data_IF_984717569569
#
_entry.id   IF_984717569569
#
_cell.length_a   1.000
_cell.length_b   1.000
_cell.length_c   1.000
_cell.angle_alpha   90.00
_cell.angle_beta   90.00
_cell.angle_gamma   90.00
#
_symmetry.space_group_name_H-M   'P 1'
#
loop_
_entity.id
_entity.type
_entity.pdbx_description
1 polymer ?
#
# COMPACT_ATOMS: atom_id res chain seq x y z
N UNK A 1 -43.11 2.71 4.23
CA UNK A 1 -42.28 3.09 3.17
C UNK A 1 -40.99 2.46 3.51
N UNK A 2 -40.43 1.96 2.10
CA UNK A 2 -39.06 1.09 1.90
C UNK A 2 -38.20 2.44 1.61
N UNK A 3 -36.96 2.64 2.73
CA UNK A 3 -36.02 3.55 2.66
C UNK A 3 -35.32 2.97 1.42
N UNK A 4 -35.26 3.69 0.15
CA UNK A 4 -34.33 3.51 -0.60
C UNK A 4 -32.85 4.13 -0.64
N UNK A 5 -32.12 3.26 0.41
CA UNK A 5 -30.46 3.45 0.67
C UNK A 5 -29.92 3.63 -0.87
N UNK A 6 -30.11 5.14 -1.02
CA UNK A 6 -29.32 5.65 -1.95
C UNK A 6 -28.15 5.42 -2.28
N UNK A 7 -26.69 4.90 -2.77
CA UNK A 7 -25.53 4.71 -1.96
C UNK A 7 -25.50 6.13 -1.87
N UNK A 8 -24.13 6.87 -0.95
CA UNK A 8 -23.76 8.02 -0.60
C UNK A 8 -22.83 8.44 -1.66
N UNK A 9 -22.67 9.33 -2.66
CA UNK A 9 -22.13 9.86 -3.57
C UNK A 9 -20.42 9.43 -3.48
N UNK A 10 -19.79 8.91 -4.18
CA UNK A 10 -18.14 8.92 -4.10
C UNK A 10 -17.41 10.18 -3.55
N UNK A 11 -16.67 9.65 -2.25
CA UNK A 11 -15.87 10.82 -1.42
C UNK A 11 -15.11 10.99 -2.47
N UNK A 12 -15.13 12.78 -2.74
CA UNK A 12 -13.79 13.00 -2.87
C UNK A 12 -12.61 13.57 -2.16
N UNK A 13 -12.09 12.64 -2.32
CA UNK A 13 -10.07 13.39 -1.66
C UNK A 13 -9.26 14.22 -2.13
N UNK A 14 -8.88 15.07 -1.90
CA UNK A 14 -7.88 15.50 -2.15
C UNK A 14 -6.54 15.34 -2.71
N UNK A 15 -5.48 15.74 -3.36
CA UNK A 15 -4.59 15.26 -3.43
C UNK A 15 -3.73 14.45 -2.68
N UNK A 16 -3.58 15.54 -1.76
CA UNK A 16 -3.29 15.56 -0.24
C UNK A 16 -3.51 14.15 0.65
N UNK A 17 -5.36 14.03 0.38
CA UNK A 17 -5.53 13.14 0.97
C UNK A 17 -5.20 11.82 0.91
N UNK A 18 -5.14 12.04 -0.86
CA UNK A 18 -5.09 10.97 -1.44
C UNK A 18 -3.54 9.97 -1.43
N UNK A 19 -3.04 10.87 -1.07
CA UNK A 19 -1.16 10.81 -1.01
C UNK A 19 -1.33 10.44 0.61
N UNK A 20 -1.47 10.55 1.59
CA UNK A 20 -1.93 10.13 3.22
C UNK A 20 -2.80 8.84 3.00
N UNK A 21 -3.91 8.78 2.55
CA UNK A 21 -4.19 7.14 2.56
C UNK A 21 -3.45 6.02 2.09
N UNK A 22 -2.98 6.45 1.16
CA UNK A 22 -1.91 5.52 -0.12
C UNK A 22 -0.47 5.26 1.29
N UNK A 23 -0.31 6.37 2.03
CA UNK A 23 1.04 6.28 2.89
C UNK A 23 0.80 5.62 3.70
N UNK A 24 -0.31 5.89 4.44
CA UNK A 24 -0.78 5.08 5.77
C UNK A 24 -1.39 3.27 5.17
N UNK A 25 -2.12 2.91 4.21
CA UNK A 25 -2.08 1.83 3.06
C UNK A 25 -0.78 1.17 3.02
N UNK A 26 0.30 1.95 2.80
CA UNK A 26 1.94 1.30 2.72
C UNK A 26 2.98 1.26 3.77
N UNK A 27 2.38 1.57 5.05
CA UNK A 27 2.59 1.37 6.25
C UNK A 27 3.30 2.09 6.83
N UNK A 28 3.80 3.25 5.99
CA UNK A 28 4.31 4.77 6.57
C UNK A 28 4.33 5.06 7.92
N UNK A 29 5.39 5.19 8.80
CA UNK A 29 5.19 5.86 9.69
C UNK A 29 4.97 7.55 9.65
N UNK A 30 3.72 7.86 10.59
CA UNK A 30 3.82 9.17 10.87
C UNK A 30 4.53 10.51 10.53
N UNK A 31 5.45 10.38 11.00
CA UNK A 31 6.74 10.84 10.73
C UNK A 31 7.33 11.17 9.27
N UNK A 32 7.41 9.92 8.57
CA UNK A 32 7.79 9.81 7.07
C UNK A 32 6.45 10.64 6.61
N UNK A 33 5.63 10.43 6.61
CA UNK A 33 4.22 10.75 5.62
C UNK A 33 4.37 12.82 5.85
N UNK A 34 4.69 12.90 6.78
CA UNK A 34 4.59 14.46 6.97
C UNK A 34 5.73 14.74 6.33
N UNK A 35 7.04 14.49 6.43
CA UNK A 35 7.93 14.88 5.82
C UNK A 35 7.89 14.84 3.79
N UNK A 36 7.08 13.72 3.86
CA UNK A 36 6.75 13.23 2.07
C UNK A 36 5.82 14.38 1.63
N UNK A 37 4.52 15.06 2.79
CA UNK A 37 4.23 15.52 2.18
C UNK A 37 4.27 17.24 3.04
N UNK A 38 5.31 17.71 3.05
CA UNK A 38 5.79 18.47 3.65
C UNK A 38 4.87 19.54 4.93
N UNK A 39 4.52 18.43 6.03
CA UNK A 39 3.39 18.99 6.71
C UNK A 39 4.50 19.45 8.11
N UNK A 40 3.81 20.15 9.17
CA UNK A 40 4.00 20.61 10.56
C UNK A 40 2.77 19.07 11.40
N UNK A 41 2.86 19.56 12.35
CA UNK A 41 2.35 18.32 13.64
C UNK A 41 0.96 18.94 13.24
N UNK A 42 0.22 19.97 13.47
CA UNK A 42 -1.04 20.03 13.36
C UNK A 42 -1.50 20.12 12.17
N UNK A 43 -0.91 20.65 10.96
CA UNK A 43 -1.28 20.46 9.47
C UNK A 43 -1.52 19.18 9.00
N UNK A 44 -0.40 18.18 9.55
CA UNK A 44 -0.47 16.48 9.35
C UNK A 44 -1.83 16.10 10.77
N UNK A 45 -2.28 16.22 12.08
CA UNK A 45 -3.27 16.24 12.55
C UNK A 45 -4.42 16.29 11.80
N UNK A 46 -5.04 17.37 10.98
CA UNK A 46 -6.07 18.37 10.65
C UNK A 46 -6.47 16.95 9.64
N UNK A 47 -5.36 17.00 8.48
CA UNK A 47 -5.55 16.50 7.59
C UNK A 47 -5.88 14.81 7.12
N UNK A 48 -5.47 14.44 9.03
CA UNK A 48 -6.17 13.49 9.05
C UNK A 48 -7.56 12.58 9.99
N UNK A 49 -7.96 14.09 10.49
CA UNK A 49 -9.07 14.35 11.00
C UNK A 49 -10.29 14.54 9.49
N UNK A 50 -9.60 15.57 8.89
CA UNK A 50 -10.70 15.48 7.44
C UNK A 50 -10.73 14.18 6.77
N UNK A 51 -9.65 13.69 6.66
CA UNK A 51 -10.30 11.77 5.95
C UNK A 51 -10.53 11.12 6.59
N UNK A 52 -10.62 10.95 8.01
CA UNK A 52 -11.38 10.30 8.66
C UNK A 52 -12.82 10.26 8.80
N UNK A 53 -13.15 11.91 8.50
CA UNK A 53 -14.27 12.19 8.65
C UNK A 53 -14.96 12.03 7.80
N UNK A 54 -14.17 11.82 6.36
CA UNK A 54 -15.24 11.71 4.97
C UNK A 54 -14.96 10.48 4.85
N UNK A 55 -14.25 9.22 5.99
CA UNK A 55 -14.60 8.01 5.59
C UNK A 55 -15.33 7.18 6.83
N UNK A 56 -16.01 8.23 7.49
CA UNK A 56 -16.47 7.41 8.99
C UNK A 56 -15.96 6.56 9.71
N UNK A 57 -14.34 6.83 10.07
CA UNK A 57 -13.60 6.09 11.06
C UNK A 57 -12.84 7.08 11.70
N UNK A 58 -12.24 6.91 12.67
CA UNK A 58 -11.32 7.07 13.81
C UNK A 58 -9.82 6.49 14.09
N UNK A 59 -9.22 5.70 12.97
CA UNK A 59 -7.78 5.74 13.39
C UNK A 59 -7.06 5.42 11.72
N UNK A 60 -6.17 5.28 11.24
CA UNK A 60 -5.07 4.57 10.45
C UNK A 60 -6.16 3.08 9.56
N UNK A 61 -6.07 2.41 11.17
CA UNK A 61 -6.12 0.90 10.51
C UNK A 61 -7.58 0.85 10.13
N UNK A 62 -8.74 1.19 10.42
CA UNK A 62 -10.05 1.45 10.19
C UNK A 62 -10.04 2.52 9.22
N UNK A 63 -9.46 3.33 8.67
CA UNK A 63 -9.67 4.21 7.18
C UNK A 63 -8.84 2.99 6.06
N UNK A 64 -7.98 2.60 6.21
CA UNK A 64 -7.56 1.31 5.10
C UNK A 64 -8.19 0.74 4.89
N UNK A 65 -8.63 -0.40 5.86
CA UNK A 65 -10.10 -1.35 6.05
C UNK A 65 -10.97 -0.55 5.33
N UNK A 66 -11.57 0.70 5.40
CA UNK A 66 -13.17 1.48 4.99
C UNK A 66 -13.08 1.43 3.17
N UNK A 67 -11.55 2.03 3.05
CA UNK A 67 -10.77 2.73 2.12
C UNK A 67 -11.13 1.14 1.29
N UNK A 68 -10.61 0.11 1.50
CA UNK A 68 -10.48 -0.92 0.53
C UNK A 68 -11.70 -1.50 0.12
N UNK A 69 -12.81 -1.81 1.39
CA UNK A 69 -14.43 -1.96 1.19
C UNK A 69 -14.71 -1.27 0.32
N UNK A 70 -14.52 0.34 0.16
CA UNK A 70 -15.38 1.15 -0.66
C UNK A 70 -14.40 1.11 -2.32
N UNK A 71 -13.61 0.46 -2.31
CA UNK A 71 -12.78 0.51 -3.14
C UNK A 71 -12.23 1.81 -4.08
N UNK A 72 -11.64 2.77 -2.71
CA UNK A 72 -10.87 3.71 -3.03
C UNK A 72 -9.09 3.54 -2.79
N UNK A 73 -8.75 2.38 -2.62
CA UNK A 73 -7.48 1.92 -3.01
C UNK A 73 -7.44 0.16 -3.32
N UNK A 74 -6.77 0.20 -4.37
CA UNK A 74 -6.42 -0.97 -4.69
C UNK A 74 -6.41 -2.24 -3.44
N UNK A 75 -6.52 -3.39 -4.02
CA UNK A 75 -6.01 -5.07 -3.17
C UNK A 75 -4.53 -4.50 -3.06
N UNK A 76 -3.67 -3.89 -4.06
CA UNK A 76 -1.96 -4.27 -3.44
C UNK A 76 -1.57 -3.10 -2.42
N UNK A 77 -2.59 -1.96 -1.87
CA UNK A 77 -2.91 -1.11 -1.00
C UNK A 77 -2.83 -1.71 0.11
N UNK A 78 -3.55 -3.01 -0.22
CA UNK A 78 -4.66 -3.47 0.91
C UNK A 78 -3.76 -5.01 1.22
N UNK A 79 -2.28 -5.09 1.30
CA UNK A 79 -1.46 -6.32 1.91
C UNK A 79 -1.03 -6.18 2.70
N UNK A 80 -0.90 -7.19 3.50
CA UNK A 80 -0.32 -7.29 4.81
C UNK A 80 1.14 -6.67 4.68
N UNK A 81 1.46 -5.57 5.89
CA UNK A 81 2.48 -5.19 6.27
C UNK A 81 3.87 -5.93 5.92
N UNK A 82 4.28 -6.99 6.28
CA UNK A 82 4.82 -8.06 6.30
C UNK A 82 5.46 -8.13 4.87
N UNK A 83 4.46 -8.80 3.93
CA UNK A 83 4.46 -8.49 2.38
C UNK A 83 5.10 -7.07 1.77
N UNK A 84 4.68 -6.27 2.34
CA UNK A 84 4.44 -4.60 1.71
C UNK A 84 6.57 -4.59 1.79
N UNK A 85 6.62 -4.70 3.15
CA UNK A 85 8.01 -4.60 3.67
C UNK A 85 8.85 -5.49 3.07
N UNK A 86 8.68 -6.86 2.49
CA UNK A 86 9.06 -7.45 1.98
C UNK A 86 9.59 -7.37 0.19
N UNK A 87 8.42 -6.37 -0.17
CA UNK A 87 8.38 -6.20 -1.71
C UNK A 87 9.07 -4.77 -1.57
N UNK A 88 9.16 -3.71 -0.96
CA UNK A 88 9.59 -2.60 -0.81
C UNK A 88 11.01 -2.81 -0.33
N UNK A 89 11.57 -3.54 -0.19
CA UNK A 89 12.96 -4.07 0.35
C UNK A 89 14.03 -4.80 -1.11
N UNK A 90 12.90 -6.04 -1.78
CA UNK A 90 13.14 -6.68 -2.84
C UNK A 90 13.02 -5.72 -4.14
N UNK A 91 12.19 -4.50 -3.80
CA UNK A 91 12.00 -3.81 -5.20
C UNK A 91 13.67 -2.81 -5.26
N UNK A 92 14.00 -2.65 -3.81
CA UNK A 92 15.04 -1.28 -3.86
C UNK A 92 16.53 -2.11 -3.84
N UNK A 93 16.41 -3.08 -3.76
CA UNK A 93 17.80 -3.81 -3.77
C UNK A 93 17.73 -4.62 -5.65
N UNK A 94 16.50 -4.01 -6.09
CA UNK A 94 16.92 -4.78 -7.80
C UNK A 94 16.70 -3.00 -8.17
N UNK A 95 15.82 -2.47 -8.18
CA UNK A 95 15.97 -0.93 -8.79
C UNK A 95 17.23 -0.26 -9.88
N UNK A 96 17.99 -0.97 -9.00
CA UNK A 96 19.74 -0.30 -9.21
C UNK A 96 20.22 -0.98 -10.12
N UNK A 97 20.24 -3.04 -10.52
CA UNK A 97 19.98 -3.37 -11.84
C UNK A 97 19.46 -2.91 -12.84
N UNK A 98 18.31 -2.22 -12.56
CA UNK A 98 17.39 -1.70 -13.95
C UNK A 98 17.40 -0.45 -14.20
N UNK A 99 18.41 0.20 -13.54
CA UNK A 99 18.72 1.97 -13.94
C UNK A 99 19.78 1.49 -14.86
N UNK A 100 20.98 0.75 -14.80
CA UNK A 100 22.33 0.41 -15.32
C UNK A 100 22.03 -0.13 -16.56
N UNK A 101 21.02 -0.32 -17.48
CA UNK A 101 20.87 -0.81 -18.73
C UNK A 101 20.73 0.52 -19.62
N UNK A 102 21.39 0.40 -20.48
CA UNK A 102 21.47 0.59 -21.84
C UNK A 102 20.65 0.15 -22.62
N UNK A 103 20.47 -1.01 -22.74
CA UNK A 103 20.12 -2.13 -23.21
C UNK A 103 18.43 -1.95 -23.95
N UNK A 104 18.44 -2.72 -24.93
CA UNK A 104 17.24 -2.94 -25.76
C UNK A 104 15.73 -3.20 -24.74
N UNK A 105 14.90 -2.79 -25.39
CA UNK A 105 13.64 -3.60 -24.57
C UNK A 105 13.38 -4.45 -24.20
N UNK A 106 13.66 -6.11 -25.49
CA UNK A 106 13.69 -7.25 -24.98
C UNK A 106 14.70 -7.70 -23.68
N UNK A 107 16.01 -6.89 -23.81
CA UNK A 107 16.20 -7.46 -22.53
C UNK A 107 16.31 -7.20 -21.04
N UNK A 108 15.59 -5.63 -21.52
CA UNK A 108 15.00 -4.69 -20.08
C UNK A 108 13.67 -5.92 -19.45
N UNK A 109 12.55 -6.32 -20.51
CA UNK A 109 11.76 -7.57 -20.44
C UNK A 109 12.20 -8.25 -19.69
N UNK A 110 13.31 -9.25 -20.03
CA UNK A 110 13.45 -10.36 -19.52
C UNK A 110 14.38 -10.25 -18.17
N UNK A 111 14.72 -9.21 -17.78
CA UNK A 111 15.55 -8.81 -16.36
C UNK A 111 14.65 -8.51 -15.79
N UNK A 112 12.93 -8.20 -15.62
CA UNK A 112 12.30 -7.46 -15.36
C UNK A 112 11.43 -8.44 -14.94
N UNK A 113 11.10 -9.57 -15.78
CA UNK A 113 10.34 -11.12 -15.32
C UNK A 113 11.34 -11.83 -14.68
N UNK A 114 12.68 -11.53 -14.50
CA UNK A 114 13.64 -12.80 -13.65
C UNK A 114 12.98 -12.25 -12.26
N UNK A 115 13.33 -10.74 -12.40
CA UNK A 115 13.25 -9.86 -10.84
C UNK A 115 11.82 -10.06 -10.21
N UNK A 116 10.83 -11.05 -11.30
CA UNK A 116 9.59 -10.82 -10.75
C UNK A 116 9.44 -12.10 -10.19
N UNK A 117 10.06 -13.39 -11.06
CA UNK A 117 10.31 -14.76 -10.20
C UNK A 117 10.80 -15.01 -8.91
N UNK A 118 11.97 -14.05 -9.13
CA UNK A 118 12.59 -14.10 -8.01
C UNK A 118 11.83 -13.47 -6.59
N UNK A 119 10.91 -12.65 -6.74
CA UNK A 119 10.19 -11.99 -5.88
C UNK A 119 8.79 -12.95 -5.61
N UNK A 120 8.58 -13.56 -6.49
CA UNK A 120 7.54 -15.23 -6.22
C UNK A 120 8.01 -16.20 -5.49
N UNK A 121 9.18 -16.37 -5.98
CA UNK A 121 10.09 -17.69 -4.93
C UNK A 121 9.76 -17.09 -3.46
N UNK A 122 10.44 -15.97 -3.29
CA UNK A 122 10.81 -15.12 -2.13
C UNK A 122 9.50 -14.80 -1.20
N UNK A 123 8.40 -14.83 -2.14
CA UNK A 123 6.92 -14.59 -0.95
C UNK A 123 6.48 -15.77 -0.87
N UNK A 124 6.75 -17.14 -1.56
CA UNK A 124 6.60 -18.37 -0.93
C UNK A 124 7.44 -19.45 -0.36
N UNK A 125 8.30 -18.49 0.33
CA UNK A 125 9.48 -19.14 0.58
C UNK A 125 9.28 -18.05 2.07
N UNK A 126 8.47 -17.29 2.28
CA UNK A 126 7.62 -16.28 3.11
C UNK A 126 6.71 -17.01 3.86
N UNK A 127 5.50 -17.02 3.04
CA UNK A 127 4.35 -17.75 3.68
C UNK A 127 4.50 -19.10 4.18
N UNK A 128 5.70 -20.28 3.69
CA UNK A 128 5.93 -21.61 4.29
C UNK A 128 7.05 -21.13 5.77
N UNK A 129 7.18 -20.36 5.95
CA UNK A 129 7.95 -19.72 7.35
C UNK A 129 6.88 -19.62 8.20
N UNK A 130 5.61 -19.11 7.67
CA UNK A 130 4.49 -18.50 8.56
C UNK A 130 3.85 -19.51 8.94
N UNK A 131 3.79 -20.96 8.40
CA UNK A 131 2.76 -21.78 8.59
C UNK A 131 3.55 -22.85 8.93
N UNK A 132 4.55 -22.68 9.98
CA UNK A 132 4.74 -24.25 10.01
C UNK A 132 4.21 -25.35 10.53
N UNK A 133 2.96 -25.80 10.20
CA UNK A 133 2.48 -26.80 11.47
C UNK A 133 1.38 -27.06 10.22
N UNK A 134 1.59 -28.15 9.38
CA UNK A 134 0.62 -28.97 8.66
C UNK A 134 1.29 -29.79 8.13
N UNK A 135 3.11 -30.11 7.45
CA UNK A 135 3.78 -30.93 7.00
C UNK A 135 3.94 -31.38 8.02
N UNK A 136 3.69 -32.58 8.87
CA UNK A 136 4.31 -33.00 9.69
C UNK A 136 3.10 -33.83 10.83
N UNK A 137 1.76 -34.54 10.65
CA UNK A 137 0.96 -35.58 11.18
C UNK A 137 0.68 -36.31 10.58
#
# INVERSE_FOLDING_TARGET
>A
MKVKNIPAPPVAFTPKENTLLKSIALGLGCEDIRKLLDLNDEAYAVLCEDLFMKLGVSNHYTAVNTAFKKKYIDRKEFCSEDIKSIALQFAHDRVEKLKQSDQDSKYLLWNLYDILLEFHLKLENYTDKKNPTEAGL
#
